data_IF_307047155871
#
_entry.id   IF_307047155871
#
_cell.length_a   1.000
_cell.length_b   1.000
_cell.length_c   1.000
_cell.angle_alpha   90.00
_cell.angle_beta   90.00
_cell.angle_gamma   90.00
#
_symmetry.space_group_name_H-M   'P 1'
#
loop_
_entity.id
_entity.type
_entity.pdbx_description
1 polymer ?
#
# COMPACT_ATOMS: atom_id res chain seq x y z
N UNK A 1 -24.97 -12.91 21.66
CA UNK A 1 -24.73 -13.88 20.63
C UNK A 1 -23.67 -13.45 19.59
N UNK A 2 -22.95 -12.07 19.93
CA UNK A 2 -21.85 -11.41 18.95
C UNK A 2 -20.50 -11.16 19.06
N UNK A 3 -20.48 -11.71 20.44
CA UNK A 3 -18.71 -11.60 20.10
C UNK A 3 -17.88 -13.35 19.95
N UNK A 4 -18.92 -14.10 20.06
CA UNK A 4 -18.17 -15.84 19.52
C UNK A 4 -17.97 -15.62 17.97
N UNK A 5 -19.12 -15.01 17.45
CA UNK A 5 -18.68 -14.80 15.85
C UNK A 5 -17.75 -13.75 15.37
N UNK A 6 -17.36 -12.85 16.04
CA UNK A 6 -16.69 -11.74 15.57
C UNK A 6 -15.37 -12.57 16.07
N UNK A 7 -15.10 -13.26 16.84
CA UNK A 7 -13.93 -14.09 17.52
C UNK A 7 -13.28 -15.44 16.69
N UNK A 8 -14.48 -15.47 15.91
CA UNK A 8 -14.18 -16.98 15.09
C UNK A 8 -13.82 -16.44 13.81
N UNK A 9 -14.20 -14.86 13.27
CA UNK A 9 -14.20 -14.95 12.49
C UNK A 9 -12.84 -13.83 12.10
N UNK A 10 -12.59 -13.02 13.50
CA UNK A 10 -10.77 -12.69 13.17
C UNK A 10 -9.71 -13.73 13.24
N UNK A 11 -10.13 -15.02 13.94
CA UNK A 11 -9.39 -16.24 13.64
C UNK A 11 -9.12 -16.86 12.31
N UNK A 12 -10.22 -17.22 11.32
CA UNK A 12 -10.36 -17.02 10.11
C UNK A 12 -9.52 -16.53 9.64
N UNK A 13 -9.65 -15.34 9.88
CA UNK A 13 -8.71 -14.20 9.03
C UNK A 13 -7.20 -14.43 8.83
N UNK A 14 -6.70 -14.59 10.55
CA UNK A 14 -5.13 -14.80 10.63
C UNK A 14 -4.64 -15.93 10.20
N UNK A 15 -5.38 -17.00 9.96
CA UNK A 15 -5.57 -18.11 9.33
C UNK A 15 -5.42 -17.95 7.79
N UNK A 16 -5.60 -16.65 7.07
CA UNK A 16 -5.34 -17.13 5.75
C UNK A 16 -4.25 -16.80 5.34
N UNK A 17 -4.02 -17.62 3.86
CA UNK A 17 -2.98 -17.53 3.23
C UNK A 17 -2.11 -16.18 3.25
N UNK A 18 -3.12 -15.08 3.15
CA UNK A 18 -1.83 -13.84 3.20
C UNK A 18 -1.46 -13.21 4.65
N UNK A 19 -1.92 -13.61 5.42
CA UNK A 19 -1.49 -13.32 6.73
C UNK A 19 -0.57 -14.63 7.26
N UNK A 20 -0.45 -15.49 6.97
CA UNK A 20 0.17 -16.89 7.10
C UNK A 20 1.36 -16.28 5.97
N UNK A 21 1.16 -15.73 4.98
CA UNK A 21 2.26 -16.14 3.94
C UNK A 21 3.47 -14.31 4.53
N UNK A 22 2.90 -13.22 5.32
CA UNK A 22 3.19 -11.96 5.99
C UNK A 22 4.10 -12.57 7.37
N UNK A 23 3.54 -13.75 8.23
CA UNK A 23 4.83 -14.32 8.88
C UNK A 23 5.68 -15.28 8.69
N UNK A 24 5.49 -15.97 7.12
CA UNK A 24 6.69 -16.59 6.91
C UNK A 24 6.24 -18.16 6.98
N UNK A 25 5.06 -18.36 7.23
CA UNK A 25 4.88 -19.42 7.19
C UNK A 25 4.19 -20.48 6.56
N UNK A 26 4.28 -21.23 6.15
CA UNK A 26 4.20 -22.69 4.61
C UNK A 26 2.78 -22.33 4.44
N UNK A 27 2.55 -22.16 3.23
CA UNK A 27 0.81 -21.96 2.75
C UNK A 27 0.54 -23.15 1.58
N UNK A 28 -0.31 -23.17 1.32
CA UNK A 28 -0.80 -24.41 -0.02
C UNK A 28 -0.68 -23.72 -0.97
N UNK A 29 -0.76 -22.34 -1.62
CA UNK A 29 -0.85 -21.63 -2.78
C UNK A 29 -0.03 -20.23 -2.23
N UNK A 30 0.74 -19.36 -3.48
CA UNK A 30 0.98 -18.04 -3.48
C UNK A 30 -0.46 -17.12 -2.82
N UNK A 31 -0.43 -16.49 -1.95
CA UNK A 31 -1.26 -15.60 -2.07
C UNK A 31 -1.35 -14.28 -2.99
N UNK A 32 -2.51 -13.98 -3.84
CA UNK A 32 -2.17 -12.43 -4.45
C UNK A 32 -3.29 -11.77 -4.25
N UNK A 33 -2.96 -10.37 -4.17
CA UNK A 33 -3.89 -9.19 -4.02
C UNK A 33 -2.84 -7.89 -5.19
N UNK A 34 -3.26 -7.08 -5.44
CA UNK A 34 -3.13 -6.26 -6.43
C UNK A 34 -2.97 -5.09 -6.18
N UNK A 35 -1.84 -4.28 -5.69
CA UNK A 35 -1.82 -2.37 -5.50
C UNK A 35 -2.79 -1.97 -6.31
N UNK A 36 -3.61 -1.19 -6.01
CA UNK A 36 -4.83 -0.08 -6.83
C UNK A 36 -6.06 -1.07 -7.38
N UNK A 37 -6.37 -2.49 -6.78
CA UNK A 37 -6.87 -3.38 -7.49
C UNK A 37 -8.45 -2.48 -7.70
N UNK A 38 -9.07 -1.88 -6.42
CA UNK A 38 -10.17 -0.95 -7.02
C UNK A 38 -9.43 -0.06 -7.64
N UNK A 39 -9.72 0.14 -8.91
CA UNK A 39 -9.34 1.22 -10.07
C UNK A 39 -9.36 1.64 -11.27
N UNK A 40 -9.33 2.24 -11.99
CA UNK A 40 -10.23 3.13 -13.43
C UNK A 40 -9.99 2.11 -14.83
N UNK A 41 -9.43 0.84 -14.37
CA UNK A 41 -9.55 -0.17 -15.11
C UNK A 41 -10.78 -1.00 -15.04
N UNK A 42 -11.43 -1.48 -14.14
CA UNK A 42 -12.39 -1.21 -13.93
C UNK A 42 -13.45 -0.57 -14.54
N UNK A 43 -14.81 -1.82 -15.27
CA UNK A 43 -15.70 -0.94 -15.68
C UNK A 43 -16.91 -0.43 -14.62
N UNK A 44 -17.01 -1.44 -13.41
CA UNK A 44 -17.86 -0.87 -12.23
C UNK A 44 -17.36 -0.51 -11.14
N UNK A 45 -15.43 -0.08 -10.75
CA UNK A 45 -15.30 1.56 -10.76
C UNK A 45 -15.65 2.45 -11.35
N UNK A 46 -15.55 2.76 -12.60
CA UNK A 46 -15.54 3.58 -13.09
C UNK A 46 -17.25 4.57 -13.29
N UNK A 47 -18.05 3.32 -13.22
CA UNK A 47 -19.84 3.56 -12.94
C UNK A 47 -19.89 4.74 -11.69
N UNK A 48 -19.12 3.83 -10.99
CA UNK A 48 -19.46 4.04 -9.27
C UNK A 48 -18.52 5.61 -8.92
N UNK A 49 -17.28 6.14 -9.80
CA UNK A 49 -17.23 7.05 -9.49
C UNK A 49 -17.91 7.81 -10.83
N UNK A 50 -18.41 7.66 -11.52
CA UNK A 50 -19.52 8.55 -12.36
C UNK A 50 -20.55 8.85 -11.55
N UNK A 51 -21.13 8.23 -11.05
CA UNK A 51 -22.41 8.56 -9.90
C UNK A 51 -21.60 9.64 -8.72
N UNK A 52 -20.29 9.12 -8.20
CA UNK A 52 -19.64 10.12 -7.08
C UNK A 52 -19.28 11.66 -7.97
N UNK A 53 -19.23 11.92 -9.04
CA UNK A 53 -18.38 12.84 -9.69
C UNK A 53 -16.71 13.40 -9.34
N UNK A 54 -16.95 13.47 -8.24
CA UNK A 54 -15.26 13.75 -8.20
C UNK A 54 -14.76 12.41 -6.68
N UNK A 55 -13.19 12.48 -7.02
CA UNK A 55 -12.85 11.87 -6.30
C UNK A 55 -12.59 11.35 -4.59
N UNK A 56 -12.68 12.85 -4.23
CA UNK A 56 -12.91 12.95 -2.85
C UNK A 56 -14.15 12.86 -2.32
N UNK A 57 -15.18 13.06 -2.87
CA UNK A 57 -16.57 12.27 -3.18
C UNK A 57 -16.57 11.01 -2.76
N UNK A 58 -15.79 10.58 -3.62
CA UNK A 58 -15.81 8.98 -3.92
C UNK A 58 -15.22 8.17 -2.65
N UNK A 59 -13.86 8.89 -2.33
CA UNK A 59 -13.37 8.44 -0.92
C UNK A 59 -13.96 9.11 0.21
N UNK A 60 -14.60 9.77 0.78
CA UNK A 60 -15.18 10.44 1.73
C UNK A 60 -16.67 10.01 1.62
N UNK A 61 -17.22 9.41 1.30
CA UNK A 61 -18.70 8.47 1.09
C UNK A 61 -18.43 7.23 1.37
N UNK A 62 -18.45 6.37 2.63
CA UNK A 62 -18.03 5.25 3.33
C UNK A 62 -18.72 4.51 2.69
N UNK A 63 -20.13 4.31 1.75
CA UNK A 63 -20.90 3.40 1.28
C UNK A 63 -20.16 3.22 -0.35
N UNK A 64 -19.73 4.70 -0.86
CA UNK A 64 -19.11 4.25 -1.94
C UNK A 64 -17.51 3.64 -2.14
N UNK A 65 -16.82 4.19 -1.02
CA UNK A 65 -15.54 3.67 -0.75
C UNK A 65 -15.77 2.12 -0.54
N UNK A 66 -16.57 1.52 0.13
CA UNK A 66 -16.94 -0.23 0.76
C UNK A 66 -17.23 -0.69 -1.06
N UNK A 67 -18.52 0.01 -1.85
CA UNK A 67 -18.36 -0.49 -3.03
C UNK A 67 -17.26 -0.67 -3.35
N UNK A 68 -16.62 0.15 -3.83
CA UNK A 68 -15.38 -0.09 -5.13
C UNK A 68 -14.34 -1.14 -4.54
N UNK A 69 -14.08 -1.47 -2.82
CA UNK A 69 -13.44 -1.74 -2.09
C UNK A 69 -13.64 -3.40 -2.32
N UNK A 70 -15.04 -3.55 -2.91
CA UNK A 70 -15.40 -4.99 -2.61
C UNK A 70 -15.60 -5.27 -4.18
N UNK A 71 -15.55 -4.88 -5.11
CA UNK A 71 -15.49 -4.90 -6.49
C UNK A 71 -14.85 -5.98 -6.71
N UNK A 72 -13.58 -5.71 -6.83
CA UNK A 72 -12.26 -6.23 -7.13
C UNK A 72 -12.19 -7.81 -6.31
N UNK A 73 -12.63 -8.26 -5.16
CA UNK A 73 -12.81 -9.29 -4.25
C UNK A 73 -13.95 -10.03 -4.75
N UNK A 74 -14.88 -9.37 -5.64
CA UNK A 74 -15.97 -10.41 -5.72
C UNK A 74 -15.50 -10.62 -7.63
N UNK A 75 -14.98 -10.10 -8.25
CA UNK A 75 -14.44 -10.43 -9.39
C UNK A 75 -13.36 -11.52 -10.07
N UNK A 76 -12.65 -11.12 -8.45
CA UNK A 76 -11.15 -11.87 -8.94
C UNK A 76 -10.99 -12.86 -7.68
N UNK A 77 -11.57 -12.86 -6.79
CA UNK A 77 -11.85 -13.49 -5.46
C UNK A 77 -9.95 -13.44 -4.81
N UNK A 78 -9.68 -12.19 -4.66
CA UNK A 78 -8.35 -12.10 -4.04
C UNK A 78 -8.40 -12.34 -2.97
N UNK A 79 -7.16 -12.72 -2.59
CA UNK A 79 -6.66 -13.40 -1.00
C UNK A 79 -6.49 -12.41 0.06
N UNK A 80 -6.68 -10.86 -0.03
CA UNK A 80 -6.64 -9.30 0.40
C UNK A 80 -7.56 -8.71 -0.02
N UNK A 81 -8.08 -7.80 0.91
CA UNK A 81 -8.29 -6.37 0.21
C UNK A 81 -7.83 -5.44 1.00
N UNK A 82 -7.62 -3.85 -0.14
CA UNK A 82 -7.27 -2.94 0.36
C UNK A 82 -8.41 -2.13 0.43
N UNK A 83 -8.05 -1.25 1.89
CA UNK A 83 -8.86 0.09 1.82
C UNK A 83 -8.69 0.92 0.51
N UNK A 84 -10.24 1.77 0.19
CA UNK A 84 -10.31 2.53 -0.89
C UNK A 84 -9.92 3.94 -0.06
N UNK A 85 -8.89 4.42 -0.08
CA UNK A 85 -8.86 6.39 -0.20
C UNK A 85 -7.71 6.67 -0.76
N UNK A 86 -7.04 7.51 -0.03
CA UNK A 86 -6.32 8.24 -0.76
C UNK A 86 -4.69 8.83 0.41
N UNK A 87 -3.61 8.67 -0.32
CA UNK A 87 -2.06 8.80 0.70
C UNK A 87 -2.28 10.46 1.34
N UNK A 88 -3.01 11.09 0.60
CA UNK A 88 -2.88 12.54 0.83
C UNK A 88 -4.31 13.34 1.83
N UNK A 89 -4.89 11.93 2.47
CA UNK A 89 -6.22 12.32 3.19
C UNK A 89 -5.58 13.30 3.92
N UNK A 90 -4.97 12.74 5.16
CA UNK A 90 -4.02 13.57 5.96
C UNK A 90 -3.72 15.14 6.20
N UNK A 91 -2.79 15.55 5.13
CA UNK A 91 -2.31 16.66 4.47
C UNK A 91 -3.97 17.35 3.83
N UNK A 92 -4.76 16.83 3.90
CA UNK A 92 -5.74 17.65 3.50
C UNK A 92 -7.04 17.93 4.83
N UNK A 93 -7.39 17.16 5.14
CA UNK A 93 -7.46 17.57 7.08
C UNK A 93 -6.63 18.44 7.59
N UNK A 94 -5.62 18.54 7.30
CA UNK A 94 -4.31 19.59 7.93
C UNK A 94 -4.50 20.92 7.22
N UNK A 95 -5.99 21.01 6.49
CA UNK A 95 -6.05 22.18 5.66
C UNK A 95 -5.10 22.72 4.42
N UNK A 96 -4.63 22.01 3.60
CA UNK A 96 -3.75 21.93 1.94
C UNK A 96 -4.43 22.05 1.62
N UNK A 97 -5.85 22.06 1.88
CA UNK A 97 -6.88 21.66 0.69
C UNK A 97 -6.79 21.38 -0.68
N UNK A 98 -6.83 20.09 -0.75
CA UNK A 98 -6.63 18.83 -1.81
C UNK A 98 -7.65 18.93 -2.91
N UNK A 99 -7.07 18.56 -4.25
CA UNK A 99 -7.93 18.88 -5.21
C UNK A 99 -7.71 18.01 -6.10
N UNK A 100 -8.25 16.80 -7.03
CA UNK A 100 -8.12 16.21 -8.40
C UNK A 100 -8.11 16.65 -9.38
N UNK A 101 -7.41 17.04 -10.63
CA UNK A 101 -7.72 17.68 -11.78
C UNK A 101 -7.72 16.61 -12.61
N UNK A 102 -8.25 16.37 -13.60
CA UNK A 102 -8.22 15.25 -14.71
C UNK A 102 -7.13 15.69 -14.98
N UNK A 103 -6.13 14.12 -15.51
CA UNK A 103 -5.30 14.26 -16.37
C UNK A 103 -3.92 14.68 -15.50
N UNK A 104 -4.28 15.92 -14.10
CA UNK A 104 -2.81 16.48 -14.01
C UNK A 104 -2.78 15.50 -12.53
N UNK A 105 -3.66 14.77 -11.89
CA UNK A 105 -2.93 14.43 -10.14
C UNK A 105 -3.39 15.23 -9.52
N UNK A 106 -3.05 14.78 -8.51
CA UNK A 106 -3.77 15.56 -6.80
C UNK A 106 -2.55 17.18 -6.81
N UNK A 107 -3.54 18.25 -6.23
CA UNK A 107 -2.96 19.23 -6.35
C UNK A 107 -3.24 20.17 -5.03
N UNK A 108 -2.95 20.49 -4.38
CA UNK A 108 -2.49 21.22 -3.04
C UNK A 108 -2.68 22.65 -3.64
N UNK A 109 -3.99 23.56 -3.05
CA UNK A 109 -3.86 24.75 -2.68
C UNK A 109 -3.15 25.58 -2.04
N UNK A 110 -2.70 24.63 -0.91
CA UNK A 110 -1.83 25.47 0.14
C UNK A 110 -0.61 24.51 0.47
N UNK A 111 0.44 25.12 0.64
CA UNK A 111 1.89 24.68 0.23
C UNK A 111 2.79 24.85 1.46
N UNK A 112 3.91 23.72 1.91
CA UNK A 112 4.45 24.28 2.86
C UNK A 112 6.26 24.84 2.32
N UNK A 113 6.27 26.05 2.66
CA UNK A 113 7.18 26.93 1.89
C UNK A 113 8.19 27.45 3.41
N UNK A 114 8.04 27.33 4.18
CA UNK A 114 8.28 28.43 4.98
C UNK A 114 8.41 27.37 6.68
N UNK A 115 9.48 27.49 7.63
CA UNK A 115 9.54 27.11 8.65
C UNK A 115 8.15 26.96 9.91
N UNK A 116 7.97 27.98 9.31
CA UNK A 116 5.92 28.46 10.14
C UNK A 116 5.19 27.61 9.65
N UNK A 117 4.85 27.27 8.37
CA UNK A 117 3.76 26.72 7.46
C UNK A 117 4.17 24.96 8.50
N UNK A 118 5.61 25.09 8.31
CA UNK A 118 5.50 23.31 9.44
C UNK A 118 5.13 23.75 11.31
N UNK A 119 5.07 24.68 11.87
CA UNK A 119 5.24 24.54 12.72
C UNK A 119 3.61 25.17 13.35
N UNK A 120 2.46 25.75 12.35
CA UNK A 120 1.55 25.90 12.28
C UNK A 120 0.53 24.61 11.27
N UNK A 121 0.99 23.61 11.52
CA UNK A 121 -0.24 22.21 10.59
C UNK A 121 -0.42 21.98 12.03
N UNK A 122 -1.35 21.70 12.37
CA UNK A 122 -2.54 20.66 12.95
C UNK A 122 -2.13 19.32 12.90
N UNK A 123 -2.55 18.81 14.37
CA UNK A 123 -3.04 17.07 14.20
C UNK A 123 -3.98 17.43 14.53
N UNK A 124 -4.48 16.01 13.59
CA UNK A 124 -5.98 15.90 13.14
C UNK A 124 -6.20 14.84 14.33
N UNK A 125 -7.56 14.48 14.18
CA UNK A 125 -7.94 13.56 15.17
C UNK A 125 -8.70 12.69 14.38
N UNK A 126 -7.64 11.26 14.05
CA UNK A 126 -8.17 10.40 12.89
C UNK A 126 -9.73 10.23 12.90
N UNK A 127 -10.54 9.66 14.01
CA UNK A 127 -11.79 9.63 14.51
C UNK A 127 -12.85 10.80 14.35
N UNK A 128 -12.63 11.86 14.22
CA UNK A 128 -13.47 13.23 13.64
C UNK A 128 -12.90 13.58 12.48
N UNK A 129 -11.68 14.38 12.19
CA UNK A 129 -11.34 14.62 10.50
C UNK A 129 -11.15 13.45 9.66
N UNK A 130 -10.46 12.14 10.13
CA UNK A 130 -11.09 11.17 9.00
C UNK A 130 -11.68 10.18 9.72
N UNK A 131 -13.12 10.45 10.23
CA UNK A 131 -14.12 9.70 10.56
C UNK A 131 -14.68 9.15 9.06
N UNK A 132 -15.00 9.68 7.93
CA UNK A 132 -15.60 9.48 6.68
C UNK A 132 -14.78 7.59 6.37
N UNK A 133 -13.23 7.32 6.84
CA UNK A 133 -12.44 6.54 6.28
C UNK A 133 -12.62 5.31 7.12
N UNK A 134 -12.67 5.82 8.69
CA UNK A 134 -12.71 4.43 9.62
C UNK A 134 -14.38 4.03 9.31
N UNK A 135 -15.40 5.10 9.05
CA UNK A 135 -16.19 4.52 9.31
C UNK A 135 -16.44 3.09 7.60
N UNK A 136 -15.81 4.07 6.36
CA UNK A 136 -15.54 2.91 5.42
C UNK A 136 -15.06 1.72 6.17
N UNK A 137 -13.40 1.81 6.98
CA UNK A 137 -12.84 0.17 7.30
C UNK A 137 -14.64 -0.98 7.84
N UNK A 138 -14.97 0.21 9.01
CA UNK A 138 -15.89 -0.41 8.97
C UNK A 138 -16.53 -1.41 8.55
N UNK A 139 -17.65 -0.58 7.42
CA UNK A 139 -18.42 -1.23 6.69
C UNK A 139 -17.47 -2.35 5.69
N UNK A 140 -16.59 -2.09 5.27
CA UNK A 140 -15.68 -3.20 4.32
C UNK A 140 -15.18 -4.30 5.14
N UNK A 141 -15.19 -3.99 6.59
CA UNK A 141 -15.25 -5.54 7.14
C UNK A 141 -15.95 -6.09 7.61
N UNK A 142 -17.48 -5.56 7.19
CA UNK A 142 -18.54 -6.20 7.59
C UNK A 142 -19.25 -6.70 6.61
N UNK A 143 -18.98 -6.64 5.39
CA UNK A 143 -19.01 -6.90 4.24
C UNK A 143 -17.95 -7.99 3.38
N UNK A 144 -16.86 -8.03 3.77
CA UNK A 144 -15.77 -8.56 3.37
C UNK A 144 -16.24 -10.74 3.73
N UNK A 145 -16.18 -11.63 3.51
CA UNK A 145 -15.64 -12.73 3.56
C UNK A 145 -14.60 -12.66 4.41
N UNK A 146 -15.05 -13.76 5.10
CA UNK A 146 -14.65 -13.87 6.65
C UNK A 146 -13.37 -14.48 6.92
N UNK A 147 -12.79 -14.81 6.15
CA UNK A 147 -11.58 -15.03 5.89
C UNK A 147 -10.57 -14.38 5.08
N UNK A 148 -11.47 -13.04 4.53
CA UNK A 148 -10.33 -12.24 3.37
C UNK A 148 -10.15 -10.87 4.43
N UNK A 149 -8.51 -10.74 4.28
CA UNK A 149 -7.92 -9.85 5.51
C UNK A 149 -8.01 -8.57 4.53
N UNK A 150 -8.62 -7.18 5.87
CA UNK A 150 -8.59 -6.19 5.26
C UNK A 150 -6.88 -5.61 5.35
N UNK A 151 -6.87 -4.80 4.56
CA UNK A 151 -5.35 -3.65 5.17
C UNK A 151 -5.66 -2.50 4.69
N UNK A 152 -4.96 -1.93 5.81
CA UNK A 152 -5.15 -0.50 5.62
C UNK A 152 -4.00 0.56 5.68
N UNK A 153 -4.11 1.31 5.24
CA UNK A 153 -2.41 2.02 5.06
C UNK A 153 -2.59 3.57 4.78
N UNK A 154 -1.38 4.26 4.67
CA UNK A 154 -1.35 5.39 4.17
C UNK A 154 -0.16 5.79 3.29
N UNK A 155 0.41 7.01 3.07
CA UNK A 155 1.56 7.40 2.86
C UNK A 155 2.37 7.32 3.56
N UNK A 156 3.74 7.06 3.22
CA UNK A 156 5.28 7.68 4.17
C UNK A 156 5.11 9.14 4.56
N UNK A 157 5.93 9.58 5.61
CA UNK A 157 5.70 10.28 6.20
C UNK A 157 6.87 11.35 4.49
N UNK A 158 7.54 10.74 4.34
CA UNK A 158 8.10 11.31 3.07
C UNK A 158 7.44 11.84 1.98
N UNK A 159 6.96 10.60 1.62
CA UNK A 159 5.97 10.85 0.53
C UNK A 159 5.15 11.61 0.39
N UNK A 160 4.76 11.74 1.89
CA UNK A 160 3.29 12.92 1.96
C UNK A 160 3.98 14.57 1.55
N UNK A 161 5.05 14.48 2.34
CA UNK A 161 5.96 15.91 2.59
C UNK A 161 6.38 16.10 0.87
N UNK A 162 6.56 15.44 0.51
CA UNK A 162 6.79 15.98 -1.29
C UNK A 162 5.61 16.66 -1.83
N UNK A 163 4.53 15.83 -1.61
CA UNK A 163 3.26 16.82 -2.32
C UNK A 163 3.10 17.94 -1.35
N UNK A 164 3.16 17.93 -0.11
CA UNK A 164 2.91 19.48 0.64
C UNK A 164 3.84 20.36 0.52
N UNK A 165 4.55 19.80 -0.11
CA UNK A 165 6.21 20.87 -0.57
C UNK A 165 5.67 21.33 -1.87
N UNK A 166 6.46 20.74 -3.17
CA UNK A 166 5.38 20.68 -4.15
C UNK A 166 4.09 21.78 -5.01
N UNK A 167 3.15 20.68 -3.78
CA UNK A 167 1.70 21.31 -4.09
C UNK A 167 1.27 20.63 -4.90
N UNK A 168 1.73 19.40 -5.63
CA UNK A 168 1.42 18.05 -6.45
C UNK A 168 2.30 17.53 -6.67
N UNK A 169 2.02 16.41 -8.27
CA UNK A 169 3.00 15.35 -8.88
C UNK A 169 4.60 16.43 -9.76
N UNK A 170 5.18 16.10 -9.06
CA UNK A 170 6.84 16.35 -10.07
C UNK A 170 7.53 14.93 -10.60
N UNK A 171 7.82 15.31 -11.32
CA UNK A 171 9.17 14.32 -11.97
C UNK A 171 10.50 13.62 -10.76
N UNK A 172 10.74 14.69 -9.86
CA UNK A 172 12.09 14.58 -9.35
C UNK A 172 11.93 15.45 -7.84
N UNK A 173 10.64 15.96 -7.62
CA UNK A 173 10.66 16.66 -6.33
C UNK A 173 12.01 17.83 -6.21
N UNK A 174 12.02 18.46 -6.60
CA UNK A 174 13.48 19.29 -6.49
C UNK A 174 13.20 20.05 -5.64
N UNK A 175 11.93 20.81 -5.37
CA UNK A 175 11.66 22.11 -4.16
C UNK A 175 11.35 21.02 -2.90
N UNK A 176 11.00 20.25 -3.16
CA UNK A 176 11.29 19.07 -1.58
C UNK A 176 12.09 18.81 -0.83
N UNK A 177 13.07 18.19 -2.05
CA UNK A 177 14.51 17.79 -2.02
C UNK A 177 15.33 19.03 -1.20
N UNK A 178 15.32 20.65 -1.76
CA UNK A 178 15.85 21.66 -1.73
C UNK A 178 15.93 22.02 -0.33
N UNK A 179 14.19 21.79 0.35
CA UNK A 179 13.55 22.12 1.38
C UNK A 179 14.74 21.61 2.58
N UNK A 180 14.72 20.31 2.25
CA UNK A 180 15.44 19.08 3.39
C UNK A 180 17.05 19.66 2.78
N UNK A 181 17.66 20.64 2.48
CA UNK A 181 18.52 20.98 2.38
C UNK A 181 18.80 22.41 3.51
N UNK A 182 18.19 23.40 2.93
CA UNK A 182 18.16 24.38 3.01
C UNK A 182 17.41 24.56 4.64
N UNK A 183 16.18 24.00 4.95
CA UNK A 183 15.54 24.00 6.02
C UNK A 183 15.39 22.33 6.91
N UNK A 184 16.83 21.92 7.26
CA UNK A 184 16.65 20.57 7.72
C UNK A 184 16.40 20.35 9.01
N UNK A 185 16.19 21.38 9.84
CA UNK A 185 15.63 21.20 11.26
C UNK A 185 13.79 21.23 10.83
N UNK A 186 13.47 22.42 10.09
CA UNK A 186 11.51 22.20 9.55
C UNK A 186 11.62 20.96 8.79
N UNK A 187 12.46 20.73 8.09
CA UNK A 187 12.09 19.06 7.32
C UNK A 187 12.03 18.04 8.47
N UNK A 188 12.59 17.99 9.76
CA UNK A 188 12.94 17.26 9.75
C UNK A 188 11.48 17.53 11.67
N UNK A 189 10.89 18.03 11.55
CA UNK A 189 9.88 18.51 12.22
C UNK A 189 8.77 18.38 11.41
N UNK A 190 8.73 18.62 10.21
CA UNK A 190 7.95 17.92 9.17
C UNK A 190 7.43 16.40 9.50
N UNK A 191 8.64 15.92 8.66
CA UNK A 191 8.36 14.20 9.13
C UNK A 191 8.19 14.04 10.26
N UNK A 192 8.66 14.21 11.39
CA UNK A 192 8.42 13.53 12.71
C UNK A 192 6.68 13.83 12.91
N UNK A 193 5.89 14.93 12.74
CA UNK A 193 4.68 15.50 12.87
C UNK A 193 3.81 14.52 12.59
N UNK A 194 4.12 14.79 10.41
CA UNK A 194 3.54 13.64 10.03
C UNK A 194 3.91 11.89 10.53
N UNK A 195 4.68 11.44 10.96
CA UNK A 195 5.23 10.11 11.73
C UNK A 195 4.21 10.01 12.90
N UNK A 196 3.70 10.88 13.58
CA UNK A 196 2.61 11.13 14.67
C UNK A 196 1.60 10.88 14.23
N UNK A 197 1.07 11.66 13.15
CA UNK A 197 0.08 11.80 12.76
C UNK A 197 -0.57 10.31 12.16
N UNK A 198 0.69 10.00 10.99
CA UNK A 198 0.13 8.81 10.47
C UNK A 198 -0.02 7.59 11.03
N UNK A 199 0.67 7.32 12.51
CA UNK A 199 0.70 6.31 13.22
C UNK A 199 -0.78 6.34 14.17
N UNK A 200 -1.09 7.74 14.55
CA UNK A 200 -2.50 7.89 15.18
C UNK A 200 -3.83 7.28 14.03
N UNK A 201 -3.56 7.50 12.41
CA UNK A 201 -4.40 7.73 11.19
C UNK A 201 -4.32 5.76 11.26
N UNK A 202 -3.17 4.83 10.98
CA UNK A 202 -2.90 3.61 11.09
C UNK A 202 -4.08 3.01 12.16
N UNK A 203 -3.37 3.41 13.53
CA UNK A 203 -3.92 2.91 14.92
C UNK A 203 -5.45 3.15 14.68
N UNK A 204 -6.35 3.95 14.45
CA UNK A 204 -7.42 4.24 13.88
C UNK A 204 -7.84 2.90 12.69
N UNK A 205 -7.74 2.97 11.87
CA UNK A 205 -8.02 2.04 10.71
C UNK A 205 -7.40 0.52 11.59
N UNK A 206 -7.01 0.36 12.05
CA UNK A 206 -6.98 -1.13 13.11
C UNK A 206 -7.94 -1.23 14.03
N UNK A 207 -8.25 -0.09 15.16
CA UNK A 207 -9.19 0.04 15.79
C UNK A 207 -10.83 -0.50 14.96
N UNK A 208 -11.01 0.34 13.80
CA UNK A 208 -12.44 0.38 13.09
C UNK A 208 -12.08 -1.16 12.17
N UNK A 209 -10.92 -2.12 11.97
CA UNK A 209 -11.62 -3.38 11.87
C UNK A 209 -10.31 -3.83 10.44
N UNK A 210 -9.55 -3.12 10.47
CA UNK A 210 -7.93 -2.99 9.67
C UNK A 210 -7.26 -4.50 10.17
N UNK A 211 -6.78 -5.59 9.45
CA UNK A 211 -5.78 -6.64 9.95
C UNK A 211 -4.16 -6.34 9.57
N UNK A 212 -4.22 -6.02 8.77
CA UNK A 212 -2.88 -5.67 8.09
C UNK A 212 -2.58 -4.21 8.07
N UNK A 213 -1.18 -3.60 8.00
CA UNK A 213 -1.40 -2.04 7.33
C UNK A 213 0.20 -2.54 6.62
N UNK A 214 -0.34 -1.16 5.73
CA UNK A 214 0.56 -1.03 4.42
C UNK A 214 1.01 0.48 4.43
N UNK A 215 2.44 1.09 4.21
CA UNK A 215 3.19 2.13 4.32
C UNK A 215 3.61 2.10 2.91
N UNK A 216 2.93 3.43 2.11
CA UNK A 216 3.28 3.66 0.51
C UNK A 216 4.38 4.67 0.85
N UNK A 217 5.84 4.29 0.36
CA UNK A 217 7.15 5.46 0.26
C UNK A 217 7.31 5.55 -1.31
N UNK A 218 6.35 6.06 -2.17
CA UNK A 218 6.62 5.94 -3.77
C UNK A 218 7.80 6.46 -4.08
N UNK A 219 8.55 8.07 -3.09
CA UNK A 219 9.17 8.30 -3.59
C UNK A 219 10.50 8.62 -2.51
N UNK A 220 10.98 7.44 -2.16
CA UNK A 220 11.84 7.23 -1.36
C UNK A 220 12.77 7.36 -2.62
N UNK A 221 13.42 6.88 -3.63
CA UNK A 221 14.15 6.67 -4.50
C UNK A 221 14.67 7.35 -5.00
N UNK A 222 14.10 9.43 -4.87
CA UNK A 222 14.45 10.14 -5.73
C UNK A 222 15.62 10.71 -4.43
N UNK A 223 15.87 10.30 -3.13
CA UNK A 223 16.77 10.47 -2.27
C UNK A 223 18.24 9.80 -2.51
N UNK A 224 19.05 10.96 -2.14
CA UNK A 224 20.34 9.93 -1.59
C UNK A 224 20.01 9.20 -0.68
N UNK A 225 21.09 8.10 -0.37
CA UNK A 225 20.68 7.57 0.52
C UNK A 225 21.24 7.92 1.89
N UNK A 226 22.25 9.16 2.17
CA UNK A 226 22.24 9.97 3.52
C UNK A 226 20.56 10.55 3.67
N UNK A 227 20.38 11.09 3.25
CA UNK A 227 18.46 11.80 3.05
C UNK A 227 17.40 10.72 3.13
N UNK A 228 16.99 9.63 2.37
CA UNK A 228 16.49 9.07 2.79
C UNK A 228 16.54 8.27 4.35
N UNK A 229 17.89 8.01 4.67
CA UNK A 229 18.01 7.09 5.86
C UNK A 229 17.28 8.54 7.10
N UNK A 230 17.35 9.58 6.47
CA UNK A 230 17.41 11.03 7.60
C UNK A 230 15.67 11.53 7.41
N UNK A 231 15.29 11.13 6.27
CA UNK A 231 13.97 12.10 6.16
C UNK A 231 12.67 10.54 5.87
N UNK A 232 13.22 9.00 5.33
CA UNK A 232 11.82 8.55 4.83
C UNK A 232 11.99 7.29 5.80
N UNK A 233 13.41 6.60 6.17
CA UNK A 233 13.48 5.57 6.53
C UNK A 233 12.98 5.87 8.18
N UNK A 234 14.09 6.93 8.33
CA UNK A 234 13.79 6.81 9.85
C UNK A 234 12.49 7.58 10.55
N UNK A 235 11.68 8.20 9.46
CA UNK A 235 10.09 8.48 10.02
C UNK A 235 9.18 7.10 9.65
N UNK A 236 9.46 6.18 8.88
CA UNK A 236 8.45 4.90 8.63
C UNK A 236 8.97 3.70 9.86
N UNK A 237 10.48 4.02 10.18
CA UNK A 237 10.44 3.26 11.50
C UNK A 237 10.16 3.21 12.51
N UNK A 238 9.72 4.60 12.91
CA UNK A 238 9.10 5.86 14.24
C UNK A 238 7.56 4.58 13.84
N UNK A 239 7.07 4.92 13.07
CA UNK A 239 5.71 4.26 12.85
C UNK A 239 5.63 3.09 13.10
N UNK A 240 6.59 1.96 12.55
CA UNK A 240 6.28 0.76 12.82
C UNK A 240 6.65 0.59 14.09
N UNK A 241 7.55 0.61 14.47
CA UNK A 241 7.97 0.50 16.02
C UNK A 241 6.54 1.03 16.93
N UNK A 242 6.16 2.22 16.99
CA UNK A 242 5.26 2.76 17.74
C UNK A 242 4.03 1.78 17.69
N UNK A 243 3.31 1.23 16.33
CA UNK A 243 2.22 0.39 16.09
C UNK A 243 2.28 -0.80 16.64
N UNK A 244 3.85 -1.25 16.53
CA UNK A 244 4.17 -2.85 17.14
C UNK A 244 3.98 -3.13 18.50
N UNK A 245 4.42 -1.73 19.22
CA UNK A 245 4.48 -1.90 20.62
C UNK A 245 2.91 -2.05 21.11
N UNK A 246 2.23 -1.72 20.43
CA UNK A 246 0.64 -1.51 20.98
C UNK A 246 -0.33 -2.48 20.37
N UNK A 247 0.32 -3.05 19.08
CA UNK A 247 -0.42 -4.05 18.24
C UNK A 247 0.40 -4.57 17.76
N UNK A 248 1.25 -5.95 18.84
CA UNK A 248 2.39 -6.86 17.85
C UNK A 248 1.90 -7.87 16.76
N UNK A 249 0.71 -8.62 16.84
CA UNK A 249 0.11 -9.17 15.56
C UNK A 249 -0.57 -8.61 14.58
N UNK A 250 -0.67 -7.17 14.23
CA UNK A 250 -0.92 -6.79 13.27
C UNK A 250 0.20 -6.34 12.55
N UNK A 251 0.34 -7.23 11.51
CA UNK A 251 1.60 -7.10 10.48
C UNK A 251 1.46 -5.87 9.88
N UNK A 252 2.71 -5.46 9.30
CA UNK A 252 3.28 -3.67 8.34
C UNK A 252 3.58 -4.46 7.50
N UNK A 253 3.13 -4.21 6.19
CA UNK A 253 4.06 -4.04 5.26
C UNK A 253 4.58 -2.44 4.58
N UNK A 254 6.21 -2.60 3.84
CA UNK A 254 6.41 -1.40 4.13
C UNK A 254 6.89 -1.61 2.16
N UNK A 255 6.10 -0.70 1.13
CA UNK A 255 6.62 -0.50 0.28
C UNK A 255 7.82 0.97 -0.28
N UNK A 256 9.38 0.74 -0.42
CA UNK A 256 9.80 2.16 -0.96
C UNK A 256 10.41 1.67 -2.45
N UNK A 257 9.42 2.66 -3.23
CA UNK A 257 9.90 2.46 -4.90
C UNK A 257 11.37 2.89 -5.34
N UNK A 258 12.16 2.36 -5.48
CA UNK A 258 13.47 2.78 -6.58
C UNK A 258 14.45 2.54 -4.68
N UNK A 259 13.86 1.52 -3.94
CA UNK A 259 14.66 1.87 -2.71
C UNK A 259 15.54 0.40 -2.63
N UNK A 260 15.91 -0.70 -3.53
CA UNK A 260 16.61 -1.77 -3.31
C UNK A 260 17.79 -1.78 -2.68
N UNK A 261 18.66 -0.41 -2.96
CA UNK A 261 19.97 -0.53 -2.21
C UNK A 261 19.51 -0.48 -0.68
N UNK A 262 18.03 -0.65 0.31
CA UNK A 262 18.05 -0.36 1.51
C UNK A 262 17.44 -1.47 1.61
N UNK A 263 17.42 -2.27 1.34
CA UNK A 263 16.16 -3.48 1.52
C UNK A 263 16.80 -4.09 3.31
N UNK A 264 17.86 -3.82 3.66
CA UNK A 264 18.63 -4.30 4.95
C UNK A 264 18.14 -3.26 6.30
N UNK A 265 17.82 -2.13 5.75
CA UNK A 265 17.79 -1.49 6.43
C UNK A 265 16.15 -0.62 6.26
N UNK A 266 15.31 -1.39 5.81
CA UNK A 266 13.92 -1.54 5.60
C UNK A 266 13.52 -2.34 6.48
N UNK A 267 14.36 -3.78 6.38
CA UNK A 267 14.19 -4.97 6.90
C UNK A 267 14.13 -4.44 8.82
N UNK A 268 15.22 -4.11 9.02
CA UNK A 268 15.47 -3.88 10.99
C UNK A 268 14.70 -2.66 11.13
N UNK A 269 14.00 -2.28 10.38
CA UNK A 269 12.66 -1.45 11.16
C UNK A 269 12.03 -1.89 11.91
N UNK A 270 11.51 -3.54 11.47
CA UNK A 270 10.73 -4.55 12.14
C UNK A 270 9.47 -4.70 11.66
N UNK A 271 9.17 -4.13 10.90
CA UNK A 271 7.99 -4.71 9.42
C UNK A 271 8.01 -6.04 9.31
N UNK A 272 6.59 -6.69 8.97
CA UNK A 272 6.59 -8.10 9.01
C UNK A 272 6.82 -8.43 6.81
N UNK A 273 7.23 -7.65 6.51
CA UNK A 273 7.02 -7.80 4.85
C UNK A 273 7.74 -6.48 4.21
N UNK A 274 8.11 -6.97 2.94
CA UNK A 274 8.87 -5.39 2.41
C UNK A 274 7.81 -5.89 0.91
N UNK A 275 7.37 -4.57 0.09
CA UNK A 275 6.96 -4.83 -1.27
C UNK A 275 8.04 -4.11 -2.36
N UNK A 276 8.32 -5.12 -2.72
CA UNK A 276 9.86 -5.00 -3.95
C UNK A 276 9.02 -4.35 -5.26
N UNK A 277 9.61 -3.28 -6.05
CA UNK A 277 9.33 -2.38 -7.36
C UNK A 277 10.08 -3.96 -8.60
N UNK A 278 9.61 -3.57 -9.13
CA UNK A 278 10.25 -4.51 -10.70
C UNK A 278 11.70 -4.31 -10.81
N UNK A 279 12.32 -3.23 -10.36
CA UNK A 279 13.57 -2.74 -10.97
C UNK A 279 14.50 -3.95 -9.91
N UNK A 280 14.15 -4.73 -9.22
CA UNK A 280 14.77 -5.66 -8.15
C UNK A 280 14.51 -7.35 -8.59
N UNK A 281 14.97 -8.30 -8.46
CA UNK A 281 14.92 -9.11 -8.40
C UNK A 281 13.99 -10.09 -7.49
N UNK A 282 13.47 -11.26 -7.06
CA UNK A 282 12.42 -11.35 -5.84
C UNK A 282 13.64 -12.23 -5.35
N UNK A 283 15.03 -12.87 -5.77
CA UNK A 283 15.65 -13.58 -5.51
C UNK A 283 16.96 -13.23 -5.12
N UNK A 284 17.32 -11.89 -5.61
CA UNK A 284 17.86 -11.19 -4.89
C UNK A 284 17.76 -10.65 -3.84
N UNK A 285 16.46 -9.88 -3.47
CA UNK A 285 15.78 -9.44 -2.36
C UNK A 285 15.44 -10.58 -1.12
N UNK A 286 15.30 -12.05 -1.54
CA UNK A 286 15.20 -13.06 -1.00
C UNK A 286 16.41 -13.06 -0.47
N UNK A 287 17.59 -13.07 -1.00
CA UNK A 287 18.79 -14.09 -0.66
C UNK A 287 19.35 -12.64 0.81
N UNK A 288 19.12 -11.49 0.18
CA UNK A 288 19.20 -10.33 1.38
C UNK A 288 18.61 -10.50 2.54
N UNK A 289 17.06 -10.53 2.40
CA UNK A 289 15.91 -9.80 3.50
C UNK A 289 14.93 -11.03 3.83
N UNK A 290 14.83 -12.09 2.96
CA UNK A 290 13.70 -13.37 3.15
C UNK A 290 14.24 -14.27 4.27
N UNK A 291 15.02 -13.94 5.06
CA UNK A 291 15.25 -14.78 6.36
C UNK A 291 14.48 -13.98 7.34
N UNK A 292 14.05 -12.63 7.16
CA UNK A 292 13.65 -11.84 8.10
C UNK A 292 12.24 -11.15 8.07
N UNK A 293 12.14 -10.82 6.74
CA UNK A 293 11.00 -10.15 5.85
C UNK A 293 10.32 -11.11 4.79
N UNK A 294 8.83 -11.22 4.98
CA UNK A 294 8.10 -11.39 3.86
C UNK A 294 8.30 -10.77 2.52
N UNK A 295 8.23 -10.94 1.10
CA UNK A 295 8.51 -10.20 0.12
C UNK A 295 7.16 -10.23 -0.92
N UNK A 296 6.42 -9.12 -0.98
CA UNK A 296 4.99 -9.14 -1.58
C UNK A 296 5.74 -8.16 -3.34
N UNK A 297 5.43 -8.62 -4.07
CA UNK A 297 5.72 -8.52 -5.37
C UNK A 297 6.10 -9.39 -6.39
N UNK A 298 6.28 -9.33 -7.96
CA UNK A 298 6.98 -7.76 -7.90
C UNK A 298 6.94 -7.51 -9.56
N UNK A 299 5.44 -8.00 -10.14
CA UNK A 299 5.33 -8.19 -11.83
C UNK A 299 5.34 -6.33 -11.85
N UNK A 300 6.32 -6.23 -13.43
CA UNK A 300 6.55 -5.08 -14.03
C UNK A 300 4.33 -4.94 -14.06
N UNK A 301 3.69 -4.08 -13.58
CA UNK A 301 2.60 -3.47 -14.12
C UNK A 301 2.39 -3.58 -15.90
N UNK A 302 3.23 -3.04 -16.71
CA UNK A 302 3.06 -2.70 -17.97
C UNK A 302 2.64 -4.31 -18.55
N UNK A 303 3.32 -5.37 -18.25
CA UNK A 303 3.34 -6.66 -18.21
C UNK A 303 1.54 -6.99 -18.74
N UNK A 304 1.01 -6.47 -17.73
CA UNK A 304 -0.73 -6.70 -18.07
C UNK A 304 -1.29 -5.57 -19.64
N UNK A 305 -0.94 -4.63 -20.21
CA UNK A 305 -0.87 -4.06 -21.58
C UNK A 305 -0.74 -5.21 -22.36
N UNK A 306 0.09 -6.36 -22.51
CA UNK A 306 0.59 -7.39 -23.20
C UNK A 306 -0.53 -7.97 -23.61
N UNK A 307 0.03 -9.55 -24.58
CA UNK A 307 -0.80 -10.64 -24.70
C UNK A 307 -0.97 -11.59 -23.36
N UNK A 308 -1.97 -12.53 -23.58
CA UNK A 308 -1.93 -13.14 -22.23
C UNK A 308 -1.33 -14.15 -21.99
N UNK A 309 -0.57 -14.38 -23.35
CA UNK A 309 0.55 -15.38 -23.52
C UNK A 309 2.08 -14.74 -22.55
N UNK A 310 2.05 -13.26 -22.71
CA UNK A 310 3.29 -12.63 -22.28
C UNK A 310 2.75 -12.49 -20.78
N UNK A 311 1.82 -12.39 -20.54
CA UNK A 311 1.22 -12.12 -18.94
C UNK A 311 1.39 -13.86 -17.92
N UNK A 312 1.03 -14.66 -18.91
CA UNK A 312 1.34 -16.27 -18.13
C UNK A 312 2.77 -16.14 -18.04
N UNK A 313 3.77 -16.15 -18.85
CA UNK A 313 5.52 -16.00 -18.72
C UNK A 313 5.60 -15.60 -17.69
N UNK A 314 5.33 -14.06 -17.76
CA UNK A 314 5.86 -13.07 -16.74
C UNK A 314 5.42 -13.53 -15.53
N UNK A 315 4.75 -14.10 -15.02
CA UNK A 315 4.01 -14.30 -13.72
C UNK A 315 4.25 -15.82 -13.51
N UNK A 316 4.62 -16.57 -14.28
CA UNK A 316 5.74 -17.98 -14.02
C UNK A 316 6.93 -17.83 -14.03
N UNK A 317 7.67 -16.34 -14.48
CA UNK A 317 8.82 -16.36 -14.37
C UNK A 317 9.12 -15.08 -13.07
N UNK A 318 7.84 -14.68 -12.37
CA UNK A 318 8.23 -13.59 -11.27
C UNK A 318 8.26 -15.04 -9.93
N UNK A 319 7.33 -16.02 -10.46
CA UNK A 319 6.95 -17.47 -9.19
C UNK A 319 8.00 -17.65 -9.08
N UNK A 320 9.27 -18.34 -10.18
CA UNK A 320 10.09 -18.92 -10.18
C UNK A 320 11.30 -18.11 -9.97
N UNK A 321 11.26 -16.98 -9.89
CA UNK A 321 12.45 -15.97 -9.56
C UNK A 321 12.23 -16.10 -7.72
N UNK A 322 11.08 -15.85 -7.09
CA UNK A 322 11.52 -16.34 -5.61
C UNK A 322 11.50 -17.62 -5.75
N UNK A 323 11.20 -18.19 -6.36
CA UNK A 323 11.52 -20.31 -6.07
C UNK A 323 10.74 -20.51 -4.63
N UNK A 324 10.87 -21.78 -4.19
CA UNK A 324 10.61 -22.49 -3.12
C UNK A 324 10.63 -21.99 -1.67
N UNK A 325 9.28 -22.19 -1.34
CA UNK A 325 9.35 -21.58 0.47
C UNK A 325 8.58 -20.47 1.51
N UNK A 326 8.17 -20.60 2.43
CA UNK A 326 7.33 -19.53 2.74
C UNK A 326 7.78 -18.08 2.45
N UNK A 327 6.84 -16.93 2.49
CA UNK A 327 6.98 -15.38 2.83
C UNK A 327 6.80 -15.17 1.11
N UNK A 328 6.39 -15.22 0.21
CA UNK A 328 5.58 -14.73 -0.94
C UNK A 328 4.51 -14.16 -0.75
N UNK A 329 4.11 -13.21 -1.22
CA UNK A 329 2.78 -12.52 -1.35
C UNK A 329 2.68 -12.37 -3.18
N UNK A 330 2.51 -12.21 -3.98
CA UNK A 330 2.22 -11.98 -5.50
C UNK A 330 1.52 -10.49 -5.46
N UNK A 331 2.37 -9.61 -6.19
CA UNK A 331 1.48 -8.76 -6.27
C UNK A 331 2.27 -7.97 -7.62
N UNK A 332 1.82 -6.99 -8.34
CA UNK A 332 2.59 -5.64 -8.90
C UNK A 332 3.65 -5.51 -7.98
N UNK A 333 4.80 -5.17 -8.93
CA UNK A 333 5.82 -4.04 -8.45
C UNK A 333 5.54 -2.39 -8.57
N UNK A 334 4.17 -2.37 -8.80
CA UNK A 334 3.38 -0.64 -8.39
C UNK A 334 1.96 -1.40 -8.61
N UNK A 335 1.44 0.32 -8.54
CA UNK A 335 -0.11 0.10 -8.79
C UNK A 335 -0.34 -0.34 -10.16
N UNK A 336 -1.36 -0.98 -10.29
CA UNK A 336 -2.58 -1.25 -12.30
C UNK A 336 -2.24 -0.26 -12.43
N UNK A 337 -2.74 0.14 -13.62
CA UNK A 337 -2.28 1.70 -14.52
C UNK A 337 -4.46 0.95 -15.01
N UNK A 338 -4.38 2.09 -15.63
CA UNK A 338 -6.05 2.50 -15.72
C UNK A 338 -6.22 1.88 -17.25
N UNK A 339 -5.05 1.76 -18.25
CA UNK A 339 -5.30 1.26 -19.64
C UNK A 339 -5.36 -0.41 -19.98
N UNK A 340 -5.23 -1.57 -18.72
CA UNK A 340 -4.98 -2.66 -19.01
C UNK A 340 -6.45 -3.42 -18.92
N UNK A 341 -6.64 -4.24 -19.75
CA UNK A 341 -8.33 -4.60 -19.53
C UNK A 341 -8.00 -5.54 -18.41
N UNK A 342 -9.73 -5.60 -18.04
CA UNK A 342 -9.72 -6.44 -16.93
C UNK A 342 -9.72 -7.90 -17.06
N UNK A 343 -9.94 -8.70 -18.75
CA UNK A 343 -9.52 -9.80 -18.57
C UNK A 343 -8.37 -10.78 -18.57
N UNK A 344 -7.02 -9.09 -18.74
CA UNK A 344 -6.13 -9.81 -18.70
C UNK A 344 -5.58 -9.69 -16.70
N UNK A 345 -6.13 -9.21 -16.20
CA UNK A 345 -6.21 -9.68 -14.67
C UNK A 345 -6.53 -11.14 -14.51
N UNK A 346 -7.61 -11.72 -15.32
CA UNK A 346 -8.23 -13.09 -15.30
C UNK A 346 -6.83 -14.18 -15.37
N UNK A 347 -6.43 -13.70 -16.61
CA UNK A 347 -5.13 -14.64 -17.18
C UNK A 347 -3.75 -14.58 -15.85
N UNK A 348 -3.52 -13.40 -15.11
CA UNK A 348 -2.73 -13.19 -14.18
C UNK A 348 -3.01 -13.93 -12.78
N UNK A 349 -4.25 -14.09 -12.21
CA UNK A 349 -4.70 -14.58 -10.86
C UNK A 349 -5.40 -15.93 -11.27
N UNK A 350 -5.39 -16.33 -12.43
CA UNK A 350 -5.48 -18.20 -12.97
C UNK A 350 -4.32 -18.65 -13.33
N UNK A 351 -3.44 -17.72 -13.61
CA UNK A 351 -1.97 -18.66 -13.60
C UNK A 351 -0.96 -18.73 -12.38
N UNK A 352 -1.52 -17.72 -11.29
CA UNK A 352 -0.72 -17.80 -9.91
C UNK A 352 -1.44 -18.60 -9.10
N UNK A 353 -2.60 -19.05 -9.50
CA UNK A 353 -3.66 -20.21 -8.99
C UNK A 353 -3.06 -20.99 -9.27
N UNK A 354 -2.72 -21.54 -10.87
CA UNK A 354 -2.36 -22.95 -11.15
C UNK A 354 -0.99 -23.16 -11.37
N UNK A 355 -0.06 -22.44 -11.09
CA UNK A 355 1.12 -22.29 -10.72
C UNK A 355 1.62 -23.73 -9.53
N UNK A 356 2.31 -24.33 -10.33
CA UNK A 356 3.20 -25.50 -9.41
C UNK A 356 4.64 -25.90 -9.57
N UNK A 357 5.26 -25.37 -8.37
CA UNK A 357 6.84 -25.17 -8.63
C UNK A 357 7.21 -27.02 -8.94
N UNK A 358 8.39 -26.61 -10.07
CA UNK A 358 8.96 -28.05 -10.02
C UNK A 358 7.93 -28.74 -11.45
N UNK A 359 7.10 -28.27 -12.48
CA UNK A 359 6.43 -28.67 -13.09
C UNK A 359 6.77 -28.09 -14.68
N UNK A 360 8.08 -27.46 -15.16
CA UNK A 360 8.03 -27.42 -16.35
C UNK A 360 8.83 -28.79 -17.19
N UNK A 361 7.52 -29.72 -17.49
CA UNK A 361 8.42 -30.89 -18.17
C UNK A 361 7.95 -29.97 -19.68
N UNK A 362 9.07 -29.96 -20.78
CA UNK A 362 9.07 -29.40 -21.93
C UNK A 362 8.24 -30.44 -22.91
N UNK A 363 7.20 -29.83 -23.31
CA UNK A 363 6.02 -30.35 -24.43
C UNK A 363 7.37 -30.59 -25.46
N UNK A 364 7.72 -32.29 -25.58
CA UNK A 364 8.42 -32.60 -26.97
C UNK A 364 7.52 -32.28 -27.97
#
# INVERSE_FOLDING_TARGET
MNESSSTSARMNRRESRFMRALRREPVDQTPIWLMRQAGRYLPEYRATRAKAGDFLTLAGTPELACEVTLQPIQRYGFDASILFSDILILPHVMGLELSFTPGEGPKFARTIRHPDDVRNLPTPDPMNETRAVMQAVELIRQELPAETPLIGFAGSPWTVATYMIEGGSSKDFAKARRFLLQQPEAAEHLIQHLARCTTDYLLAQVASGADALMLFDSWGGVLSPSLFHRFSLNGMKSIVQTIQQQHPDVPIILFAKGCAFHLEALADTGCQALGIDWTTTLSDARRRVGDRVALQGNLDPVVLTSSAAVIEQAVQDTLDDYGEGPGHVFNLGHGITPDVPPEHVDVLVETVRNYRSGKLTPST
#
